data_IF_209348022750
#
_entry.id   IF_209348022750
#
_cell.length_a   1.000
_cell.length_b   1.000
_cell.length_c   1.000
_cell.angle_alpha   90.00
_cell.angle_beta   90.00
_cell.angle_gamma   90.00
#
_symmetry.space_group_name_H-M   'P 1'
#
loop_
_entity.id
_entity.type
_entity.pdbx_description
1 polymer ?
#
# COMPACT_ATOMS: atom_id res chain seq x y z
N UNK A 1 40.86 26.73 18.36
CA UNK A 1 39.48 26.56 16.77
C UNK A 1 39.40 24.91 16.88
N UNK A 2 38.33 24.50 17.76
CA UNK A 2 37.69 23.40 17.88
C UNK A 2 36.20 23.16 16.73
N UNK A 3 36.76 22.43 15.22
CA UNK A 3 36.26 22.07 14.82
C UNK A 3 35.24 20.81 15.01
N UNK A 4 33.95 21.03 15.95
CA UNK A 4 32.53 20.14 16.83
C UNK A 4 32.25 19.72 15.21
N UNK A 5 32.34 18.25 15.14
CA UNK A 5 31.60 17.67 14.30
C UNK A 5 29.95 18.35 14.36
N UNK A 6 29.54 18.40 13.22
CA UNK A 6 27.96 18.69 13.10
C UNK A 6 27.49 17.42 12.54
N UNK A 7 26.99 16.71 13.85
CA UNK A 7 26.52 15.51 13.96
C UNK A 7 24.65 16.06 14.17
N UNK A 8 23.93 16.16 13.16
CA UNK A 8 22.56 15.73 13.53
C UNK A 8 22.34 14.60 13.83
N UNK A 9 21.53 14.20 15.20
CA UNK A 9 20.75 13.43 15.97
C UNK A 9 19.22 13.65 15.23
N UNK A 10 19.69 12.52 14.11
CA UNK A 10 18.21 12.45 13.65
C UNK A 10 17.43 11.53 14.53
N UNK A 11 16.29 11.86 14.87
CA UNK A 11 15.21 9.97 14.83
C UNK A 11 15.55 9.00 15.68
N UNK A 12 14.54 9.77 16.59
CA UNK A 12 14.20 8.47 17.70
C UNK A 12 12.73 7.85 16.95
N UNK A 13 12.55 7.22 16.23
CA UNK A 13 11.19 7.03 15.68
C UNK A 13 11.58 5.48 16.50
N UNK A 14 10.55 5.70 17.30
CA UNK A 14 9.82 4.56 18.36
C UNK A 14 8.67 3.58 17.19
N UNK A 15 8.53 2.83 16.69
CA UNK A 15 7.78 2.17 15.76
C UNK A 15 7.66 0.86 17.12
N UNK A 16 6.21 1.38 18.13
CA UNK A 16 5.20 0.05 18.19
C UNK A 16 4.06 -0.51 17.32
N UNK A 17 4.71 -2.06 17.03
CA UNK A 17 3.78 -2.52 16.56
C UNK A 17 2.95 -3.28 17.12
N UNK A 18 1.18 -2.97 17.56
CA UNK A 18 0.82 -3.90 18.05
C UNK A 18 -0.21 -4.55 16.97
N UNK A 19 0.17 -5.79 17.05
CA UNK A 19 -0.78 -6.87 16.11
C UNK A 19 -1.41 -7.73 17.18
N UNK A 20 -2.76 -7.32 16.94
CA UNK A 20 -3.41 -8.08 17.87
C UNK A 20 -4.23 -9.02 16.56
N UNK A 21 -4.04 -10.27 16.82
CA UNK A 21 -4.44 -11.20 15.88
C UNK A 21 -5.85 -12.26 16.72
N UNK A 22 -7.04 -11.72 16.70
CA UNK A 22 -8.12 -12.88 17.27
C UNK A 22 -8.31 -13.69 15.80
N UNK A 23 -8.30 -15.59 16.28
CA UNK A 23 -8.41 -16.25 15.01
C UNK A 23 -10.12 -16.65 16.16
N UNK A 24 -11.20 -16.96 15.30
CA UNK A 24 -12.12 -17.69 15.69
C UNK A 24 -12.58 -18.42 14.56
N UNK A 25 -12.66 -19.50 14.59
CA UNK A 25 -13.25 -20.77 13.39
C UNK A 25 -14.38 -21.21 13.90
N UNK A 26 -15.58 -20.18 13.05
CA UNK A 26 -16.88 -20.00 13.16
C UNK A 26 -17.56 -21.37 12.61
N UNK A 27 -16.84 -21.73 11.62
CA UNK A 27 -17.36 -23.41 11.41
C UNK A 27 -15.91 -24.08 10.60
N UNK A 28 -15.99 -25.31 10.56
CA UNK A 28 -14.74 -25.82 10.15
C UNK A 28 -14.15 -25.51 8.67
N UNK A 29 -14.83 -24.06 7.72
CA UNK A 29 -14.94 -23.72 6.74
C UNK A 29 -14.23 -22.26 6.50
N UNK A 30 -15.12 -21.62 7.83
CA UNK A 30 -15.24 -20.30 7.53
C UNK A 30 -14.12 -19.72 8.65
N UNK A 31 -12.92 -18.83 8.03
CA UNK A 31 -11.66 -18.49 8.90
C UNK A 31 -11.94 -17.09 9.11
N UNK A 32 -11.80 -16.49 9.87
CA UNK A 32 -12.22 -14.72 9.98
C UNK A 32 -10.73 -14.25 10.78
N UNK A 33 -9.95 -12.95 10.63
CA UNK A 33 -8.94 -12.70 11.60
C UNK A 33 -9.11 -10.94 11.41
N UNK A 34 -9.06 -10.72 12.94
CA UNK A 34 -8.69 -9.16 13.04
C UNK A 34 -7.67 -8.75 12.81
N UNK A 35 -6.96 -7.42 12.66
CA UNK A 35 -5.76 -7.39 12.50
C UNK A 35 -5.79 -5.70 12.69
N UNK A 36 -4.50 -5.49 13.58
CA UNK A 36 -4.98 -3.80 13.78
C UNK A 36 -3.27 -3.35 13.28
N UNK A 37 -2.91 -1.88 13.48
CA UNK A 37 -2.08 -1.42 13.43
C UNK A 37 -1.92 0.01 13.84
N UNK A 38 -0.60 0.21 14.74
CA UNK A 38 -0.55 1.45 14.67
C UNK A 38 1.17 2.17 14.49
N UNK A 39 1.02 3.07 13.85
CA UNK A 39 2.48 4.08 13.77
C UNK A 39 2.15 5.44 14.73
N UNK A 40 3.11 5.62 15.53
CA UNK A 40 3.26 6.47 15.75
C UNK A 40 5.20 7.14 15.56
N UNK A 41 5.32 8.40 15.04
CA UNK A 41 6.26 9.00 14.91
C UNK A 41 6.38 10.03 15.89
N UNK A 42 7.75 9.90 16.32
CA UNK A 42 8.75 11.67 17.02
C UNK A 42 10.11 11.83 16.39
N UNK A 43 9.82 13.37 16.32
CA UNK A 43 11.43 13.83 15.94
C UNK A 43 11.79 15.25 16.85
N UNK A 44 12.56 14.91 17.07
CA UNK A 44 13.67 16.18 17.74
C UNK A 44 14.46 16.27 16.98
N UNK A 45 14.60 18.11 16.97
CA UNK A 45 15.86 18.82 15.87
C UNK A 45 16.41 19.54 16.96
N UNK A 46 17.48 19.13 17.55
CA UNK A 46 18.45 20.14 17.97
C UNK A 46 18.72 21.27 17.50
N UNK A 47 19.11 21.31 15.72
CA UNK A 47 20.13 22.44 15.48
C UNK A 47 18.77 22.49 13.91
N UNK A 48 18.38 23.33 14.23
CA UNK A 48 17.08 24.07 13.24
C UNK A 48 17.44 25.07 12.36
N UNK A 49 18.31 24.95 11.31
CA UNK A 49 18.46 26.31 10.38
C UNK A 49 17.42 26.11 9.64
N UNK A 50 16.13 24.81 9.37
CA UNK A 50 15.34 25.03 8.51
C UNK A 50 13.72 25.13 8.90
N UNK A 51 13.68 25.09 10.66
CA UNK A 51 12.59 25.56 11.30
C UNK A 51 11.52 24.37 11.11
N UNK A 52 12.38 23.20 11.43
CA UNK A 52 11.66 21.67 11.40
C UNK A 52 11.00 22.09 12.98
N UNK A 53 9.24 22.02 12.64
CA UNK A 53 9.13 21.42 13.71
C UNK A 53 8.96 19.78 15.00
N UNK A 54 9.21 20.31 15.91
CA UNK A 54 9.58 19.19 17.21
C UNK A 54 8.41 18.57 16.95
N UNK A 55 7.72 17.17 17.36
CA UNK A 55 6.84 16.83 17.76
C UNK A 55 6.74 15.24 17.53
N UNK A 56 5.36 14.93 18.18
CA UNK A 56 4.75 13.29 17.50
C UNK A 56 3.71 13.38 17.12
N UNK A 57 4.00 12.24 16.14
CA UNK A 57 2.20 12.33 14.97
C UNK A 57 1.98 10.81 15.06
N UNK A 58 0.33 10.77 14.80
CA UNK A 58 0.34 9.72 14.60
C UNK A 58 0.22 9.60 12.97
N UNK A 59 1.22 8.64 12.19
CA UNK A 59 1.10 8.24 10.90
C UNK A 59 0.51 6.96 10.12
N UNK A 60 0.18 6.51 11.29
CA UNK A 60 -1.36 4.80 10.68
C UNK A 60 -1.68 4.68 11.91
N UNK A 61 -3.15 4.33 12.11
CA UNK A 61 -3.79 3.75 13.17
C UNK A 61 -5.03 2.73 11.76
N UNK A 62 -4.84 1.46 12.11
CA UNK A 62 -6.01 1.18 10.93
C UNK A 62 -6.01 -0.50 12.00
N UNK A 63 -7.64 -0.37 11.81
CA UNK A 63 -8.23 -1.66 12.09
C UNK A 63 -8.68 -2.39 11.02
N UNK A 64 -8.15 -3.89 10.80
CA UNK A 64 -9.28 -4.62 9.55
C UNK A 64 -9.53 -5.89 10.03
N UNK A 65 -10.40 -6.21 8.92
CA UNK A 65 -10.78 -8.03 9.44
C UNK A 65 -10.52 -8.48 8.36
N UNK A 66 -9.86 -9.98 7.83
CA UNK A 66 -9.43 -11.07 6.48
C UNK A 66 -10.28 -11.94 7.12
N UNK A 67 -11.40 -12.43 6.33
CA UNK A 67 -12.35 -13.91 6.13
C UNK A 67 -11.71 -14.05 5.14
N UNK A 68 -11.61 -15.90 5.67
CA UNK A 68 -11.41 -17.19 4.40
C UNK A 68 -12.42 -17.63 4.27
N UNK A 69 -12.91 -17.86 3.27
CA UNK A 69 -13.70 -19.17 2.55
C UNK A 69 -13.60 -20.18 1.92
N UNK A 70 -13.04 -20.93 1.97
CA UNK A 70 -12.63 -22.20 1.07
C UNK A 70 -11.38 -21.49 -0.36
N UNK A 71 -11.94 -20.84 -1.38
CA UNK A 71 -11.47 -20.05 -2.57
C UNK A 71 -11.17 -18.69 -2.34
N UNK A 72 -12.13 -18.26 -1.67
CA UNK A 72 -12.40 -16.91 -1.64
C UNK A 72 -11.71 -16.11 0.09
N UNK A 73 -10.72 -14.73 -0.26
CA UNK A 73 -10.28 -13.98 0.52
C UNK A 73 -11.34 -13.04 0.59
N UNK A 74 -11.64 -12.37 1.90
CA UNK A 74 -12.16 -10.86 1.65
C UNK A 74 -11.53 -10.37 2.62
N UNK A 75 -10.97 -9.05 2.53
CA UNK A 75 -10.25 -8.05 3.46
C UNK A 75 -11.51 -6.48 3.45
N UNK A 76 -11.53 -5.98 4.85
CA UNK A 76 -11.60 -4.50 5.05
C UNK A 76 -10.47 -4.17 5.71
N UNK A 77 -10.42 -2.97 5.36
CA UNK A 77 -9.57 -2.30 6.31
C UNK A 77 -9.70 -0.76 6.44
N UNK A 78 -9.85 -0.43 7.95
CA UNK A 78 -10.60 0.82 7.93
C UNK A 78 -9.14 1.72 8.69
N UNK A 79 -8.97 2.99 8.12
CA UNK A 79 -7.84 3.60 8.81
C UNK A 79 -8.00 5.04 9.22
N UNK A 80 -7.14 5.59 9.95
CA UNK A 80 -7.46 6.97 10.99
C UNK A 80 -6.08 7.27 10.15
N UNK A 81 -5.79 8.84 9.97
CA UNK A 81 -4.48 9.61 9.36
C UNK A 81 -5.19 10.63 8.99
N UNK A 82 -4.26 11.92 9.94
CA UNK A 82 -4.50 13.37 9.61
C UNK A 82 -5.58 13.37 10.54
N UNK A 83 -6.38 13.06 10.86
CA UNK A 83 -7.75 13.55 11.85
C UNK A 83 -8.41 13.07 11.11
N UNK A 84 -8.53 12.00 9.60
CA UNK A 84 -9.41 11.88 9.26
C UNK A 84 -9.59 10.47 9.00
N UNK A 85 -11.04 9.50 8.93
CA UNK A 85 -11.26 8.20 8.91
C UNK A 85 -11.51 8.10 7.30
N UNK A 86 -10.80 6.64 6.74
CA UNK A 86 -10.82 6.48 5.30
C UNK A 86 -10.67 4.82 5.15
N UNK A 87 -11.60 4.44 4.22
CA UNK A 87 -11.46 2.71 4.04
C UNK A 87 -10.59 2.61 3.38
N UNK A 88 -9.55 1.89 4.00
CA UNK A 88 -8.05 1.50 3.62
C UNK A 88 -8.21 0.20 2.18
N UNK A 89 -8.76 -0.78 2.32
CA UNK A 89 -8.51 -1.98 2.30
C UNK A 89 -9.89 -2.36 2.10
N UNK A 90 -10.31 -2.57 0.42
CA UNK A 90 -12.43 -3.46 0.88
C UNK A 90 -12.19 -4.24 -0.28
N UNK A 91 -11.39 -5.77 -0.05
CA UNK A 91 -11.85 -6.18 -1.77
C UNK A 91 -11.82 -7.86 -1.25
N UNK A 92 -12.56 -8.60 -2.22
CA UNK A 92 -13.09 -10.24 -2.00
C UNK A 92 -11.83 -10.56 -3.48
N UNK A 93 -11.05 -11.27 -3.11
CA UNK A 93 -10.07 -12.44 -3.93
C UNK A 93 -10.64 -13.45 -4.09
N UNK A 94 -10.72 -14.04 -5.45
CA UNK A 94 -10.83 -15.25 -5.81
C UNK A 94 -9.55 -15.87 -6.40
N UNK A 95 -9.55 -17.57 -5.68
CA UNK A 95 -8.24 -17.95 -6.10
C UNK A 95 -8.34 -19.52 -6.63
N UNK A 96 -7.88 -19.74 -7.78
CA UNK A 96 -8.43 -21.08 -8.76
C UNK A 96 -6.58 -21.63 -9.28
N UNK A 97 -5.91 -22.42 -8.25
CA UNK A 97 -4.61 -22.70 -8.70
C UNK A 97 -3.56 -21.54 -8.85
N UNK A 98 -3.19 -21.36 -10.20
CA UNK A 98 -2.54 -20.09 -10.19
C UNK A 98 -3.15 -18.57 -10.47
N UNK A 99 -4.67 -18.87 -11.24
CA UNK A 99 -5.39 -18.08 -11.17
C UNK A 99 -5.90 -17.19 -9.90
N UNK A 100 -5.94 -16.07 -9.82
CA UNK A 100 -6.42 -15.18 -8.71
C UNK A 100 -7.13 -14.16 -9.50
N UNK A 101 -8.65 -14.15 -9.05
CA UNK A 101 -9.21 -12.42 -9.46
C UNK A 101 -9.47 -11.59 -8.05
N UNK A 102 -9.33 -10.68 -8.05
CA UNK A 102 -8.94 -9.66 -7.23
C UNK A 102 -10.03 -8.40 -7.72
N UNK A 103 -11.19 -7.79 -6.81
CA UNK A 103 -12.58 -7.02 -7.43
C UNK A 103 -12.69 -6.12 -5.52
N UNK A 104 -12.79 -5.19 -5.81
CA UNK A 104 -12.75 -3.89 -4.44
C UNK A 104 -11.83 -3.11 -4.81
N UNK A 105 -11.65 -2.14 -3.65
CA UNK A 105 -10.76 -1.23 -2.96
C UNK A 105 -9.21 -1.99 -2.80
N UNK A 106 -7.91 -1.60 -3.31
CA UNK A 106 -7.03 -2.08 -3.20
C UNK A 106 -5.97 -1.10 -3.76
N UNK A 107 -4.46 -1.58 -3.48
CA UNK A 107 -3.79 -1.04 -4.69
C UNK A 107 -3.42 -1.45 -5.67
N UNK A 108 -3.39 -0.76 -6.68
CA UNK A 108 -3.32 -0.67 -8.27
C UNK A 108 -1.70 -1.83 -8.13
N UNK A 109 -1.69 -3.19 -8.96
CA UNK A 109 -0.38 -4.11 -8.79
C UNK A 109 0.73 -3.55 -9.66
N UNK A 110 1.01 -2.14 -9.47
CA UNK A 110 1.84 -1.51 -11.01
C UNK A 110 3.48 -1.94 -10.31
N UNK A 111 3.87 -1.24 -8.52
CA UNK A 111 5.04 -1.59 -7.92
C UNK A 111 5.32 -2.48 -7.16
N UNK A 112 6.35 -3.02 -7.15
CA UNK A 112 7.14 -4.16 -6.20
C UNK A 112 6.69 -2.93 -4.53
N UNK A 113 7.06 -1.93 -4.18
CA UNK A 113 7.02 -0.88 -3.71
C UNK A 113 5.89 -0.41 -2.28
N UNK A 114 5.08 -0.50 -3.44
CA UNK A 114 3.51 -0.10 -3.13
C UNK A 114 2.72 -1.57 -2.77
N UNK A 115 3.21 -2.74 -2.94
CA UNK A 115 2.68 -4.02 -2.94
C UNK A 115 3.08 -4.70 -1.44
N UNK A 116 4.65 -3.87 -0.89
CA UNK A 116 5.52 -4.60 0.16
C UNK A 116 4.82 -4.17 1.55
N UNK A 117 4.22 -4.48 2.52
CA UNK A 117 4.35 -4.21 3.54
C UNK A 117 5.17 -2.94 4.04
N UNK A 118 4.51 -2.24 4.70
CA UNK A 118 5.29 -0.93 5.41
C UNK A 118 6.43 -1.66 6.56
N UNK A 119 6.02 -2.73 7.01
CA UNK A 119 6.83 -3.03 7.97
C UNK A 119 7.98 -3.89 6.97
N UNK A 120 8.23 -4.31 5.95
CA UNK A 120 9.32 -4.70 5.13
C UNK A 120 9.80 -3.36 4.41
N UNK A 121 9.76 -2.50 4.37
CA UNK A 121 10.51 -1.21 3.88
C UNK A 121 11.65 -0.88 4.67
N UNK A 122 12.83 -0.75 4.08
CA UNK A 122 14.17 -0.71 4.99
C UNK A 122 13.82 1.29 5.43
N UNK A 123 13.54 1.93 4.41
CA UNK A 123 13.50 3.06 4.85
C UNK A 123 11.64 3.74 5.32
N UNK A 124 11.67 4.94 6.27
CA UNK A 124 10.64 4.91 7.00
C UNK A 124 9.38 5.03 6.06
N UNK A 125 9.29 5.70 4.76
CA UNK A 125 8.51 5.88 3.56
C UNK A 125 9.15 4.69 2.38
N UNK A 126 8.27 4.74 1.37
CA UNK A 126 8.73 5.07 -0.14
C UNK A 126 9.33 5.74 -0.51
N UNK A 127 10.42 5.44 -1.77
CA UNK A 127 10.95 6.65 -2.34
C UNK A 127 9.57 7.47 -2.96
N UNK A 128 10.45 9.30 -3.12
CA UNK A 128 9.71 10.21 -3.74
C UNK A 128 8.93 9.73 -4.90
N UNK A 129 10.06 8.81 -5.70
CA UNK A 129 10.05 8.80 -6.94
C UNK A 129 8.93 7.92 -7.49
N UNK A 130 8.29 6.79 -6.49
CA UNK A 130 7.60 5.45 -6.26
C UNK A 130 6.50 6.27 -6.23
N UNK A 131 6.10 7.45 -5.30
CA UNK A 131 4.75 7.97 -4.79
C UNK A 131 4.42 8.99 -5.62
N UNK A 132 5.27 9.56 -6.96
CA UNK A 132 5.18 10.75 -7.88
C UNK A 132 4.32 9.46 -8.64
N UNK A 133 4.72 8.45 -9.26
CA UNK A 133 4.23 7.64 -10.19
C UNK A 133 2.80 6.47 -10.02
N UNK A 134 2.88 6.75 -8.77
CA UNK A 134 1.67 5.43 -8.23
C UNK A 134 0.51 6.09 -6.98
N UNK A 135 -0.66 6.08 -7.54
CA UNK A 135 -1.75 6.41 -6.73
C UNK A 135 -1.73 5.50 -4.98
N UNK A 136 -2.72 6.30 -4.49
CA UNK A 136 -2.73 4.94 -3.46
C UNK A 136 -4.21 4.29 -3.63
N UNK A 137 -4.81 3.25 -3.14
CA UNK A 137 -5.99 2.47 -3.09
C UNK A 137 -6.99 2.79 -4.21
N UNK A 138 -7.69 1.89 -5.36
CA UNK A 138 -8.16 2.41 -5.86
C UNK A 138 -9.71 1.31 -6.07
N UNK A 139 -10.68 1.70 -6.24
CA UNK A 139 -11.86 0.71 -6.96
C UNK A 139 -11.35 0.16 -8.20
N UNK A 140 -11.63 -1.29 -8.29
CA UNK A 140 -11.07 -1.75 -9.71
C UNK A 140 -11.41 -3.36 -9.65
N UNK A 141 -11.04 -3.88 -10.90
CA UNK A 141 -10.87 -5.59 -10.83
C UNK A 141 -9.18 -5.99 -11.33
N UNK A 142 -8.85 -6.90 -10.83
CA UNK A 142 -7.58 -7.22 -11.77
C UNK A 142 -7.34 -8.60 -11.55
N UNK A 143 -6.88 -9.30 -12.48
CA UNK A 143 -6.60 -10.65 -12.59
C UNK A 143 -5.38 -10.77 -13.11
N UNK A 144 -4.60 -11.81 -11.93
CA UNK A 144 -2.93 -12.72 -11.60
C UNK A 144 -3.12 -14.12 -12.07
N UNK A 145 -2.10 -13.83 -12.93
CA UNK A 145 -1.10 -15.91 -13.22
C UNK A 145 -0.50 -15.66 -12.41
N UNK A 146 -0.04 -16.45 -11.24
CA UNK A 146 1.15 -17.12 -10.45
C UNK A 146 1.59 -18.17 -10.37
N UNK A 147 2.30 -18.25 -11.38
CA UNK A 147 3.47 -19.37 -11.71
C UNK A 147 4.95 -19.90 -10.69
N UNK A 148 5.57 -20.38 -10.90
CA UNK A 148 6.78 -20.26 -10.38
C UNK A 148 7.88 -20.02 -10.95
N UNK A 149 7.89 -19.77 -12.14
CA UNK A 149 8.73 -18.92 -12.75
C UNK A 149 7.98 -17.57 -13.56
N UNK A 150 6.99 -17.77 -13.66
CA UNK A 150 6.18 -16.52 -14.64
C UNK A 150 4.95 -16.06 -13.63
N UNK A 151 4.86 -14.73 -13.38
CA UNK A 151 3.68 -13.64 -12.68
C UNK A 151 3.19 -12.70 -13.97
N UNK A 152 2.02 -12.79 -13.96
CA UNK A 152 1.35 -11.86 -14.94
C UNK A 152 -0.24 -10.91 -14.18
N UNK A 153 -0.29 -9.71 -13.88
CA UNK A 153 -1.20 -9.08 -13.21
C UNK A 153 -1.11 -7.86 -14.54
N UNK A 154 -2.78 -8.28 -14.02
CA UNK A 154 -3.59 -6.57 -14.99
C UNK A 154 -4.96 -6.84 -14.31
N UNK A 155 -5.07 -5.08 -14.33
CA UNK A 155 -6.10 -4.57 -14.01
C UNK A 155 -6.70 -3.42 -14.15
N UNK A 156 -7.87 -2.66 -14.13
CA UNK A 156 -8.62 -2.16 -14.22
C UNK A 156 -9.52 -1.30 -13.14
N UNK A 157 -9.29 0.18 -13.36
CA UNK A 157 -9.14 0.78 -11.88
C UNK A 157 -10.27 1.83 -12.03
N UNK A 158 -10.94 2.57 -11.32
CA UNK A 158 -11.47 3.82 -11.45
C UNK A 158 -10.59 5.12 -10.94
N UNK A 159 -10.43 6.16 -11.16
CA UNK A 159 -9.75 7.17 -10.33
C UNK A 159 -9.64 7.69 -9.09
N UNK A 160 -11.09 7.30 -8.67
CA UNK A 160 -11.46 7.19 -7.03
C UNK A 160 -11.59 5.84 -5.98
N UNK A 161 -11.72 6.25 -4.79
CA UNK A 161 -11.68 5.58 -4.13
C UNK A 161 -13.00 5.35 -3.62
N UNK A 162 -13.32 4.67 -2.16
CA UNK A 162 -15.02 4.49 -1.93
C UNK A 162 -15.11 5.29 -1.07
N UNK A 163 -13.97 6.16 -0.60
CA UNK A 163 -14.47 7.37 0.70
C UNK A 163 -14.49 8.54 -0.65
N UNK A 164 -14.55 8.53 -1.50
CA UNK A 164 -13.84 9.98 -2.19
C UNK A 164 -14.65 9.52 -3.63
N UNK A 165 -16.25 9.26 -3.66
CA UNK A 165 -16.83 9.07 -5.15
C UNK A 165 -17.81 10.22 -5.09
N UNK A 166 -17.17 10.44 -6.04
CA UNK A 166 -18.07 11.73 -7.14
C UNK A 166 -19.00 11.25 -7.99
N UNK A 167 -19.87 11.82 -7.83
CA UNK A 167 -20.63 11.78 -8.99
C UNK A 167 -20.84 12.61 -10.63
N UNK A 168 -19.52 12.99 -10.82
CA UNK A 168 -18.95 13.32 -11.96
C UNK A 168 -18.45 12.24 -12.67
N UNK A 169 -18.27 12.82 -13.81
CA UNK A 169 -17.00 12.09 -14.67
C UNK A 169 -15.85 11.57 -14.16
N UNK A 170 -15.85 10.23 -14.05
CA UNK A 170 -14.56 9.78 -13.22
C UNK A 170 -13.77 9.09 -14.23
N UNK A 171 -12.57 9.27 -14.07
CA UNK A 171 -11.03 8.65 -15.09
C UNK A 171 -10.83 7.56 -14.61
N UNK A 172 -9.75 6.75 -15.71
CA UNK A 172 -9.99 5.19 -15.64
C UNK A 172 -8.45 4.88 -15.41
N UNK A 173 -7.83 4.14 -14.98
CA UNK A 173 -6.66 3.42 -14.98
C UNK A 173 -6.76 2.12 -15.95
N UNK A 174 -5.64 1.63 -16.39
CA UNK A 174 -5.40 0.54 -17.35
C UNK A 174 -3.82 -0.41 -16.45
N UNK A 175 -3.47 -0.98 -15.90
CA UNK A 175 -2.59 -1.50 -15.61
C UNK A 175 -2.09 -3.14 -15.61
N UNK A 176 -0.88 -3.05 -15.81
CA UNK A 176 -0.73 -4.41 -16.31
C UNK A 176 1.59 -4.88 -15.81
N UNK A 177 1.44 -5.61 -15.74
CA UNK A 177 2.81 -6.37 -14.69
C UNK A 177 3.18 -7.60 -15.19
N UNK A 178 4.21 -7.86 -15.73
CA UNK A 178 4.81 -8.71 -15.92
C UNK A 178 6.40 -9.07 -15.30
N UNK A 179 6.25 -10.55 -14.63
CA UNK A 179 7.74 -10.77 -14.15
C UNK A 179 8.01 -12.45 -14.65
N UNK A 180 9.25 -12.27 -15.25
CA UNK A 180 9.91 -13.74 -14.73
C UNK A 180 11.27 -13.77 -14.17
N UNK A 181 10.84 -14.88 -13.51
CA UNK A 181 11.94 -15.76 -12.10
C UNK A 181 13.21 -16.45 -12.78
N UNK A 182 13.46 -16.75 -13.11
CA UNK A 182 14.59 -17.57 -13.87
C UNK A 182 14.93 -18.45 -12.89
N UNK A 183 15.35 -17.55 -11.46
CA UNK A 183 16.10 -18.62 -10.57
C UNK A 183 14.75 -18.28 -9.43
N UNK A 184 14.64 -19.27 -9.06
CA UNK A 184 13.26 -18.95 -7.72
C UNK A 184 13.59 -19.89 -7.21
N UNK A 185 15.09 -20.22 -6.16
CA UNK A 185 14.89 -21.51 -4.94
C UNK A 185 15.28 -20.54 -3.87
N UNK A 186 15.17 -21.78 -2.50
CA UNK A 186 15.43 -20.97 -1.60
C UNK A 186 16.66 -20.15 -1.25
N UNK A 187 17.13 -19.10 -0.92
CA UNK A 187 17.88 -17.83 -0.74
C UNK A 187 18.57 -17.66 -1.92
N UNK A 188 18.24 -18.04 -3.49
CA UNK A 188 18.56 -17.39 -4.47
C UNK A 188 17.45 -17.20 -5.47
N UNK A 189 17.17 -15.83 -6.04
CA UNK A 189 16.04 -15.17 -6.37
C UNK A 189 16.90 -14.33 -7.71
N UNK A 190 16.48 -14.79 -8.68
CA UNK A 190 16.16 -13.69 -9.87
C UNK A 190 14.94 -13.51 -10.87
N UNK A 191 14.85 -11.84 -10.50
CA UNK A 191 13.57 -11.06 -10.59
C UNK A 191 13.37 -10.38 -11.59
N UNK A 192 13.06 -10.33 -12.87
CA UNK A 192 13.12 -9.85 -13.98
C UNK A 192 11.34 -9.34 -14.18
N UNK A 193 11.35 -7.98 -13.93
CA UNK A 193 10.22 -7.09 -13.99
C UNK A 193 10.04 -6.12 -15.03
N UNK A 194 8.95 -6.05 -15.52
CA UNK A 194 8.43 -4.91 -16.18
C UNK A 194 6.94 -4.94 -16.09
N UNK A 195 6.49 -3.31 -15.74
CA UNK A 195 5.06 -2.78 -15.64
C UNK A 195 4.89 -1.55 -16.69
N UNK A 196 3.61 -1.96 -16.70
CA UNK A 196 2.95 0.08 -17.22
C UNK A 196 1.66 -0.09 -16.88
N UNK A 197 1.79 1.21 -17.11
CA UNK A 197 0.45 2.09 -16.64
C UNK A 197 0.18 3.40 -17.58
N UNK A 198 -1.87 3.07 -17.99
CA UNK A 198 -2.26 3.89 -18.55
C UNK A 198 -3.40 4.65 -18.19
N UNK A 199 -3.28 6.11 -17.98
CA UNK A 199 -4.34 6.89 -17.29
C UNK A 199 -4.90 7.98 -17.87
N UNK A 200 -6.34 7.53 -17.45
CA UNK A 200 -6.85 9.03 -18.06
C UNK A 200 -7.52 9.78 -16.71
N UNK A 201 -6.44 10.70 -16.41
CA UNK A 201 -7.56 11.82 -15.45
C UNK A 201 -9.19 12.38 -15.45
N UNK A 202 -9.39 12.53 -14.39
CA UNK A 202 -10.71 13.41 -14.58
C UNK A 202 -10.63 14.08 -14.78
N UNK A 203 -10.34 14.69 -15.77
CA UNK A 203 -10.93 16.75 -15.97
C UNK A 203 -9.52 17.61 -15.15
N UNK A 204 -8.98 16.97 -14.43
CA UNK A 204 -8.01 17.75 -13.46
C UNK A 204 -6.64 18.39 -14.61
N UNK A 205 -7.00 19.77 -15.27
CA UNK A 205 -5.94 19.86 -15.72
C UNK A 205 -5.01 20.54 -15.06
N UNK A 206 -3.78 19.95 -14.86
CA UNK A 206 -2.51 20.75 -13.73
C UNK A 206 -2.24 21.87 -14.12
N UNK A 207 -3.33 22.42 -13.41
CA UNK A 207 -3.43 24.56 -13.13
C UNK A 207 -2.06 24.32 -12.50
N UNK A 208 -1.04 24.85 -12.84
CA UNK A 208 0.49 25.18 -12.47
C UNK A 208 -0.15 26.90 -12.15
N UNK A 209 -0.49 26.90 -10.76
CA UNK A 209 -0.61 28.32 -10.32
C UNK A 209 0.53 28.47 -10.93
N UNK A 210 0.37 29.92 -11.66
CA UNK A 210 1.33 31.22 -11.74
C UNK A 210 1.56 31.56 -10.73
N UNK A 211 2.77 31.44 -10.10
CA UNK A 211 3.87 31.87 -8.78
C UNK A 211 3.54 33.36 -9.01
#
# INVERSE_FOLDING_TARGET
>A
MNYLSKSSLCLLAVVTSLTATAQETLSDKLQYKVTGRMLMDGGVYLRNDNHFGNGTEFNDLRVGMKATYQRWDMKVEIGYVGSKVSIKDAFATYTSGKHIIQVGQFYEPFTMDMLCSTFDLRFHQSPGSVLAMTNSRRLGVAYTYNATHYYACGGLFTDNDISNLKNTSQGYAVDGRFVYRPVNEAGKLLHLGIAAIYRTPDGCLLYTSPS
#
